data_IF_358425992244
#
_entry.id   IF_358425992244
#
_cell.length_a   1.000
_cell.length_b   1.000
_cell.length_c   1.000
_cell.angle_alpha   90.00
_cell.angle_beta   90.00
_cell.angle_gamma   90.00
#
_symmetry.space_group_name_H-M   'P 1'
#
loop_
_entity.id
_entity.type
_entity.pdbx_description
1 polymer ?
#
# COMPACT_ATOMS: atom_id res chain seq x y z
N UNK A 1 -21.69 -9.60 24.08
CA UNK A 1 -22.13 -9.43 22.25
C UNK A 1 -21.61 -10.29 21.88
N UNK A 2 -22.10 -11.04 20.85
CA UNK A 2 -21.10 -11.93 19.76
C UNK A 2 -21.14 -10.95 18.90
N UNK A 3 -20.26 -11.49 17.82
CA UNK A 3 -19.88 -10.84 17.09
C UNK A 3 -20.66 -10.86 16.03
N UNK A 4 -21.16 -9.77 15.16
CA UNK A 4 -22.22 -9.61 14.33
C UNK A 4 -21.77 -10.62 12.89
N UNK A 5 -22.38 -11.92 12.03
CA UNK A 5 -22.20 -12.47 11.18
C UNK A 5 -20.68 -11.62 9.76
N UNK A 6 -21.58 -10.44 9.96
CA UNK A 6 -20.96 -9.21 8.92
C UNK A 6 -19.81 -8.76 9.09
N UNK A 7 -19.14 -8.84 10.89
CA UNK A 7 -17.94 -8.47 11.51
C UNK A 7 -16.76 -9.87 11.17
N UNK A 8 -17.22 -11.06 10.96
CA UNK A 8 -16.47 -12.22 10.87
C UNK A 8 -16.15 -12.41 9.31
N UNK A 9 -17.17 -12.15 8.29
CA UNK A 9 -16.61 -12.51 7.03
C UNK A 9 -15.92 -11.02 6.24
N UNK A 10 -15.94 -10.46 6.81
CA UNK A 10 -14.69 -9.21 6.52
C UNK A 10 -13.69 -9.62 7.04
N UNK A 11 -13.45 -10.73 7.97
CA UNK A 11 -12.09 -10.96 8.47
C UNK A 11 -11.99 -12.35 7.87
N UNK A 12 -12.73 -13.21 6.76
CA UNK A 12 -12.32 -14.12 6.64
C UNK A 12 -12.22 -14.64 5.19
N UNK A 13 -12.82 -13.27 4.07
CA UNK A 13 -12.58 -13.50 2.87
C UNK A 13 -10.63 -12.66 2.70
N UNK A 14 -10.66 -12.19 2.86
CA UNK A 14 -9.23 -11.75 2.94
C UNK A 14 -7.79 -12.74 3.06
N UNK A 15 -8.17 -13.78 4.09
CA UNK A 15 -7.37 -15.02 4.15
C UNK A 15 -7.78 -16.26 3.25
N UNK A 16 -9.00 -16.08 2.89
CA UNK A 16 -9.75 -17.00 2.24
C UNK A 16 -8.63 -16.70 0.55
N UNK A 17 -8.88 -15.09 0.44
CA UNK A 17 -7.76 -14.71 -0.76
C UNK A 17 -6.38 -14.89 -0.78
N UNK A 18 -6.24 -14.60 0.40
CA UNK A 18 -4.66 -14.93 0.24
C UNK A 18 -3.92 -16.84 0.23
N UNK A 19 -4.75 -17.59 0.68
CA UNK A 19 -4.77 -19.09 0.68
C UNK A 19 -4.75 -19.15 -0.61
N UNK A 20 -5.82 -18.71 -1.59
CA UNK A 20 -6.10 -18.98 -2.73
C UNK A 20 -4.90 -18.70 -3.85
N UNK A 21 -4.26 -17.35 -3.45
CA UNK A 21 -2.96 -17.47 -3.90
C UNK A 21 -1.94 -18.13 -3.74
N UNK A 22 -2.10 -19.17 -2.29
CA UNK A 22 -0.78 -19.14 -2.18
C UNK A 22 -0.89 -20.90 -3.24
N UNK A 23 -2.31 -21.15 -3.28
CA UNK A 23 -2.37 -22.57 -4.33
C UNK A 23 -2.50 -21.91 -6.16
N UNK A 24 -2.18 -21.27 -6.32
CA UNK A 24 -1.98 -20.84 -7.80
C UNK A 24 -0.98 -21.72 -8.64
N UNK A 25 0.37 -21.79 -7.83
CA UNK A 25 1.33 -22.57 -8.70
C UNK A 25 0.94 -24.20 -9.08
N UNK A 26 0.07 -24.44 -7.55
CA UNK A 26 -0.74 -26.03 -8.32
C UNK A 26 -1.69 -26.49 -9.78
N UNK A 27 -1.95 -24.89 -9.89
CA UNK A 27 -2.93 -25.23 -11.39
C UNK A 27 -2.30 -24.76 -12.44
N UNK A 28 -0.56 -25.07 -12.61
CA UNK A 28 -0.17 -24.54 -13.55
C UNK A 28 -0.14 -23.80 -14.30
N UNK A 29 -0.10 -22.54 -13.36
CA UNK A 29 -0.18 -21.13 -14.30
C UNK A 29 0.89 -20.95 -15.25
N UNK A 30 0.42 -20.26 -16.24
CA UNK A 30 1.53 -19.63 -17.59
C UNK A 30 2.52 -18.68 -16.71
N UNK A 31 3.39 -18.67 -17.19
CA UNK A 31 4.51 -18.40 -16.61
C UNK A 31 4.33 -16.53 -16.55
N UNK A 32 3.65 -16.05 -17.39
CA UNK A 32 3.22 -14.50 -17.51
C UNK A 32 2.49 -14.24 -16.98
N UNK A 33 1.46 -15.11 -15.99
CA UNK A 33 0.57 -14.95 -14.66
C UNK A 33 1.40 -15.17 -13.29
N UNK A 34 2.23 -15.82 -13.51
CA UNK A 34 2.94 -15.83 -12.46
C UNK A 34 4.38 -14.59 -12.56
N UNK A 35 4.61 -14.25 -13.63
CA UNK A 35 5.11 -12.44 -13.10
C UNK A 35 3.99 -11.56 -12.73
N UNK A 36 3.14 -11.84 -13.63
CA UNK A 36 2.18 -10.68 -13.06
C UNK A 36 1.29 -10.40 -12.02
N UNK A 37 0.94 -11.36 -11.08
CA UNK A 37 1.17 -11.48 -9.51
C UNK A 37 2.53 -11.81 -9.10
N UNK A 38 3.46 -11.85 -9.15
CA UNK A 38 4.74 -11.89 -8.15
C UNK A 38 5.16 -10.31 -7.99
N UNK A 39 5.33 -9.64 -9.75
CA UNK A 39 4.94 -7.94 -9.79
C UNK A 39 3.77 -7.49 -8.60
N UNK A 40 2.42 -7.75 -9.29
CA UNK A 40 1.43 -7.33 -8.31
C UNK A 40 1.84 -7.09 -6.84
N UNK A 41 2.33 -8.14 -5.87
CA UNK A 41 2.73 -8.43 -4.45
C UNK A 41 4.00 -7.68 -4.34
N UNK A 42 4.79 -7.34 -5.18
CA UNK A 42 5.50 -6.27 -4.72
C UNK A 42 5.21 -4.92 -5.18
N UNK A 43 4.48 -4.26 -5.78
CA UNK A 43 3.62 -3.22 -5.22
C UNK A 43 2.82 -3.22 -3.99
N UNK A 44 1.72 -3.88 -4.23
CA UNK A 44 1.31 -4.37 -2.75
C UNK A 44 2.06 -3.80 -1.76
N UNK A 45 3.04 -4.94 -1.57
CA UNK A 45 4.03 -4.49 -0.24
C UNK A 45 4.22 -3.18 0.02
N UNK A 46 5.11 -2.72 -1.25
CA UNK A 46 5.12 -1.21 -0.99
C UNK A 46 3.75 -0.32 -1.08
N UNK A 47 3.46 -0.34 -1.17
CA UNK A 47 1.59 -0.16 -1.28
C UNK A 47 1.22 0.32 0.20
N UNK A 48 1.41 -1.06 0.85
CA UNK A 48 1.16 -1.08 2.49
C UNK A 48 2.13 -0.22 3.11
N UNK A 49 3.25 -0.13 2.78
CA UNK A 49 4.48 0.63 3.41
C UNK A 49 4.21 2.10 3.23
N UNK A 50 3.83 2.64 1.77
CA UNK A 50 3.34 4.07 1.99
C UNK A 50 1.79 4.26 2.69
N UNK A 51 1.29 3.52 2.72
CA UNK A 51 -0.21 3.40 3.65
C UNK A 51 -0.11 3.61 4.74
N UNK A 52 0.91 2.89 5.54
CA UNK A 52 1.43 2.93 7.13
C UNK A 52 1.28 4.41 7.34
N UNK A 53 2.35 5.03 6.56
CA UNK A 53 2.97 6.48 6.97
C UNK A 53 1.54 7.51 6.88
N UNK A 54 1.93 7.45 5.16
CA UNK A 54 0.67 8.51 4.30
C UNK A 54 -1.20 8.68 4.88
N UNK A 55 -1.02 7.10 5.02
CA UNK A 55 -2.42 6.59 4.77
C UNK A 55 -2.85 6.82 6.73
N UNK A 56 -2.03 6.60 7.17
CA UNK A 56 -2.54 6.24 8.76
C UNK A 56 -1.87 8.19 9.43
N UNK A 57 -1.25 8.77 9.18
CA UNK A 57 -0.66 9.97 9.74
C UNK A 57 -0.98 10.82 8.95
N UNK A 58 -1.23 11.25 7.58
CA UNK A 58 -1.59 12.05 6.54
C UNK A 58 -0.27 12.90 5.86
N UNK A 59 0.93 12.09 6.61
CA UNK A 59 1.95 12.71 5.71
C UNK A 59 2.07 11.92 4.91
N UNK A 60 1.83 12.96 3.86
CA UNK A 60 2.09 12.47 2.06
C UNK A 60 3.82 12.54 1.62
N UNK A 61 4.19 11.39 1.81
CA UNK A 61 5.74 11.21 0.94
C UNK A 61 5.90 11.24 -0.21
N UNK A 62 6.76 11.70 -0.88
CA UNK A 62 7.04 11.24 -2.90
C UNK A 62 8.51 10.53 -2.63
N UNK A 63 9.10 10.25 -1.38
CA UNK A 63 10.69 9.80 -1.37
C UNK A 63 10.71 8.46 -1.14
N UNK A 64 9.79 7.56 -1.25
CA UNK A 64 9.63 6.31 -1.00
C UNK A 64 10.88 5.17 -1.71
N UNK A 65 10.88 5.93 -2.80
CA UNK A 65 11.71 4.84 -3.78
C UNK A 65 13.15 5.36 -3.14
N UNK A 66 13.31 5.85 -2.27
CA UNK A 66 14.54 5.98 -1.49
C UNK A 66 15.12 4.27 -0.75
N UNK A 67 13.97 4.30 0.40
CA UNK A 67 13.52 3.02 0.69
C UNK A 67 13.89 1.76 -0.22
N UNK A 68 12.92 1.59 -1.33
CA UNK A 68 12.83 0.73 -2.62
C UNK A 68 14.11 0.77 -2.75
N UNK A 69 15.24 1.69 -3.28
CA UNK A 69 16.38 1.73 -4.46
C UNK A 69 17.28 0.87 -3.19
N UNK A 70 17.05 1.29 -2.18
CA UNK A 70 18.10 1.08 -1.12
C UNK A 70 18.36 -0.51 -0.87
N UNK A 71 16.80 -1.04 -0.67
CA UNK A 71 15.95 -2.19 -0.28
C UNK A 71 17.07 -2.94 -1.13
N UNK A 72 16.58 -2.63 -2.64
CA UNK A 72 17.14 -3.16 -3.78
C UNK A 72 18.53 -3.67 -4.04
N UNK A 73 19.64 -2.49 -4.28
CA UNK A 73 20.86 -2.70 -3.97
C UNK A 73 21.31 -3.12 -3.15
N UNK A 74 21.16 -3.30 -1.57
CA UNK A 74 21.87 -3.95 -0.77
C UNK A 74 21.68 -5.33 -0.91
N UNK A 75 20.14 -5.75 -1.12
CA UNK A 75 19.79 -7.16 -1.21
C UNK A 75 20.75 -7.56 -2.91
N UNK A 76 20.66 -7.06 -3.75
CA UNK A 76 22.04 -7.24 -4.94
C UNK A 76 23.74 -7.39 -4.53
N UNK A 77 23.80 -6.25 -3.61
CA UNK A 77 25.31 -6.76 -2.97
C UNK A 77 25.26 -8.15 -2.10
N UNK A 78 24.96 -8.45 -1.59
CA UNK A 78 24.93 -9.43 -0.38
C UNK A 78 24.69 -10.77 -1.21
N UNK A 79 23.87 -10.42 -2.03
CA UNK A 79 23.33 -11.99 -3.08
C UNK A 79 24.71 -12.13 -3.63
N UNK A 80 25.57 -11.18 -4.48
CA UNK A 80 26.73 -11.58 -5.28
C UNK A 80 28.03 -11.59 -4.44
N UNK A 81 27.90 -11.25 -2.66
CA UNK A 81 28.54 -11.88 -1.96
C UNK A 81 28.34 -13.00 -1.64
N UNK A 82 27.95 -14.00 -2.03
CA UNK A 82 27.13 -15.34 -1.59
C UNK A 82 26.23 -15.06 -0.63
N UNK A 83 25.82 -14.41 0.09
CA UNK A 83 24.54 -14.32 1.08
C UNK A 83 23.51 -15.58 0.65
N UNK A 84 22.75 -15.98 1.46
CA UNK A 84 21.50 -16.60 0.72
C UNK A 84 20.12 -15.16 0.43
N UNK A 85 19.61 -15.59 -0.06
CA UNK A 85 18.50 -14.37 -0.70
C UNK A 85 17.87 -14.12 0.43
N UNK A 86 17.29 -15.04 1.34
CA UNK A 86 16.44 -14.36 2.35
C UNK A 86 17.29 -13.89 3.34
N UNK A 87 18.28 -14.14 3.87
CA UNK A 87 19.64 -13.07 4.91
C UNK A 87 19.67 -11.62 3.87
N UNK A 88 19.57 -11.95 2.58
CA UNK A 88 19.95 -10.53 1.77
C UNK A 88 18.83 -10.04 1.88
N UNK A 89 17.58 -10.03 1.94
CA UNK A 89 16.26 -9.47 2.13
C UNK A 89 15.52 -8.39 3.50
N UNK A 90 16.39 -9.36 4.57
CA UNK A 90 17.01 -8.88 5.93
C UNK A 90 18.02 -7.78 5.59
N UNK A 91 18.95 -7.89 5.01
CA UNK A 91 19.98 -6.46 5.10
C UNK A 91 19.27 -5.79 3.97
N UNK A 92 18.58 -5.80 2.84
CA UNK A 92 17.93 -4.27 2.25
C UNK A 92 16.68 -4.23 3.22
N UNK A 93 16.10 -5.28 4.08
CA UNK A 93 14.78 -4.00 5.01
C UNK A 93 16.08 -3.22 5.97
N UNK A 94 16.70 -3.83 6.84
CA UNK A 94 17.67 -3.28 7.88
C UNK A 94 18.39 -1.86 7.13
N UNK A 95 18.88 -1.93 5.86
CA UNK A 95 19.61 -0.11 5.32
C UNK A 95 18.05 0.37 5.28
N UNK A 96 16.93 -0.05 4.41
CA UNK A 96 15.29 1.11 4.50
C UNK A 96 15.19 1.26 5.77
N UNK A 97 15.40 0.70 6.84
CA UNK A 97 14.96 1.54 7.82
C UNK A 97 16.03 2.21 8.57
N UNK A 98 17.64 2.16 8.43
CA UNK A 98 18.08 2.92 8.67
C UNK A 98 18.16 4.46 8.09
N UNK A 99 17.83 4.01 6.94
CA UNK A 99 17.87 5.47 6.14
C UNK A 99 16.71 5.88 6.64
N UNK A 100 15.79 5.43 6.71
CA UNK A 100 14.30 6.12 7.63
C UNK A 100 14.59 7.20 8.53
N UNK A 101 15.58 6.79 9.43
CA UNK A 101 15.80 7.72 11.00
C UNK A 101 16.55 8.74 9.94
N UNK A 102 17.09 8.31 9.17
CA UNK A 102 18.32 9.57 8.21
C UNK A 102 17.18 10.78 7.87
N UNK A 103 16.55 10.01 7.06
CA UNK A 103 15.49 10.96 6.11
C UNK A 103 14.63 11.53 7.79
N UNK A 104 13.72 10.84 8.12
CA UNK A 104 12.79 11.21 9.23
C UNK A 104 13.05 11.98 10.21
N UNK A 105 14.58 11.90 10.86
CA UNK A 105 15.15 13.55 11.71
C UNK A 105 14.48 14.45 11.46
N UNK A 106 15.15 14.45 9.98
CA UNK A 106 15.16 16.32 9.70
C UNK A 106 13.50 16.51 9.09
N UNK A 107 13.23 15.57 8.79
CA UNK A 107 11.62 15.77 7.52
C UNK A 107 10.35 15.82 8.33
N UNK A 108 10.51 15.00 9.38
CA UNK A 108 9.32 15.39 10.16
C UNK A 108 8.95 16.43 10.95
N UNK A 109 9.96 17.65 10.92
CA UNK A 109 10.04 18.79 11.79
C UNK A 109 8.89 19.52 10.46
N UNK A 110 8.76 19.74 9.28
CA UNK A 110 8.55 20.03 8.47
C UNK A 110 6.80 19.73 8.24
N UNK A 111 5.94 20.48 8.22
CA UNK A 111 4.22 20.44 8.30
C UNK A 111 4.01 20.36 6.79
N UNK A 112 2.95 19.61 6.36
CA UNK A 112 2.16 19.60 5.42
C UNK A 112 2.62 19.99 4.00
N UNK A 113 2.87 20.75 3.04
CA UNK A 113 3.39 20.53 1.28
C UNK A 113 5.22 20.38 1.30
N UNK A 114 5.30 21.15 2.49
CA UNK A 114 6.93 21.12 2.91
C UNK A 114 7.66 20.14 2.89
N UNK A 115 6.85 19.03 4.11
CA UNK A 115 7.52 17.62 3.78
C UNK A 115 7.61 17.03 2.44
N UNK A 116 6.58 16.95 2.00
CA UNK A 116 6.33 16.81 0.33
C UNK A 116 7.48 16.57 -0.50
N UNK A 117 7.87 18.62 -0.40
CA UNK A 117 8.89 18.54 -1.37
C UNK A 117 10.22 18.24 -0.55
N UNK A 118 10.42 18.31 0.71
CA UNK A 118 11.44 17.77 1.25
C UNK A 118 11.96 16.32 0.68
N UNK A 119 10.69 15.30 0.22
CA UNK A 119 10.80 14.21 0.10
C UNK A 119 11.40 13.94 -1.23
N UNK A 120 10.57 14.63 -2.33
CA UNK A 120 11.47 14.87 -3.19
C UNK A 120 13.01 15.01 -3.76
N UNK A 121 13.40 16.02 -3.06
CA UNK A 121 14.43 16.63 -3.04
C UNK A 121 15.85 15.41 -2.23
N UNK A 122 15.11 14.89 -1.74
CA UNK A 122 16.23 13.57 -1.02
C UNK A 122 15.72 12.36 -1.89
N UNK A 123 14.70 11.95 -2.41
CA UNK A 123 14.70 10.94 -2.91
C UNK A 123 15.31 11.53 -4.67
N UNK A 124 15.55 12.25 -5.26
CA UNK A 124 16.72 13.11 -6.13
C UNK A 124 17.98 12.97 -5.82
N UNK A 125 18.07 13.55 -4.58
CA UNK A 125 20.24 13.18 -4.20
C UNK A 125 20.29 11.97 -4.23
N UNK A 126 19.32 11.17 -3.32
CA UNK A 126 19.80 9.86 -3.40
C UNK A 126 20.05 9.18 -4.73
N UNK A 127 19.29 9.54 -5.41
CA UNK A 127 19.24 8.74 -7.04
C UNK A 127 20.66 9.41 -7.26
N UNK A 128 21.05 10.66 -7.50
CA UNK A 128 22.14 11.28 -7.98
C UNK A 128 23.78 10.84 -7.24
N UNK A 129 23.32 10.30 -6.05
CA UNK A 129 24.76 9.78 -5.24
C UNK A 129 24.42 8.35 -5.54
N UNK A 130 23.80 7.68 -5.75
CA UNK A 130 23.68 6.12 -6.29
C UNK A 130 24.13 5.76 -7.59
N UNK A 131 23.81 7.00 -8.63
CA UNK A 131 24.50 6.68 -10.12
C UNK A 131 25.92 7.51 -10.18
N UNK A 132 27.04 7.76 -9.11
CA UNK A 132 28.24 8.15 -8.95
C UNK A 132 28.68 7.16 -8.06
N UNK A 133 28.02 6.59 -7.34
CA UNK A 133 28.52 5.18 -6.26
C UNK A 133 29.75 4.69 -6.99
N UNK A 134 31.06 4.37 -7.24
CA UNK A 134 31.14 2.71 -8.21
C UNK A 134 30.72 1.51 -7.61
N UNK A 135 30.38 1.26 -6.20
CA UNK A 135 30.79 0.40 -5.45
C UNK A 135 28.90 -0.47 -6.14
N UNK A 136 28.15 0.75 -6.50
CA UNK A 136 26.49 -0.02 -7.02
C UNK A 136 26.90 0.03 -8.65
N UNK A 137 27.80 0.30 -9.45
CA UNK A 137 27.64 0.25 -10.48
C UNK A 137 27.50 0.97 -11.02
N UNK A 138 27.05 2.50 -10.28
CA UNK A 138 26.96 3.91 -11.00
C UNK A 138 25.92 3.76 -11.99
N UNK A 139 26.04 4.81 -12.90
CA UNK A 139 24.74 5.15 -13.86
C UNK A 139 24.50 3.63 -14.72
N UNK A 140 26.24 2.86 -15.16
CA UNK A 140 25.51 2.04 -16.06
C UNK A 140 24.62 0.41 -15.21
N UNK A 141 23.99 0.59 -13.99
CA UNK A 141 23.40 -0.05 -12.91
C UNK A 141 24.61 -1.67 -12.60
N UNK A 142 23.60 -2.14 -11.68
CA UNK A 142 24.35 -3.29 -11.18
C UNK A 142 23.49 -4.87 -11.55
N UNK A 143 24.66 -5.79 -12.04
CA UNK A 143 23.81 -7.07 -12.68
C UNK A 143 23.67 -8.21 -10.90
N UNK A 144 22.95 -8.51 -10.92
CA UNK A 144 23.02 -9.81 -10.03
C UNK A 144 23.30 -11.06 -10.45
N UNK A 145 24.44 -11.83 -9.98
CA UNK A 145 24.87 -12.97 -10.26
C UNK A 145 24.40 -14.05 -8.98
N UNK A 146 23.00 -14.92 -8.96
CA UNK A 146 23.12 -16.02 -8.05
C UNK A 146 23.66 -17.43 -8.28
N UNK A 147 24.05 -17.84 -7.77
CA UNK A 147 24.46 -19.19 -8.06
C UNK A 147 23.53 -20.24 -8.46
N UNK A 148 22.32 -19.87 -8.57
CA UNK A 148 20.76 -20.85 -8.52
C UNK A 148 20.22 -20.49 -9.48
N UNK A 149 20.13 -21.84 -10.43
CA UNK A 149 18.90 -21.36 -11.05
C UNK A 149 18.11 -20.70 -11.23
N UNK A 150 17.24 -20.00 -11.85
CA UNK A 150 16.42 -19.06 -11.73
C UNK A 150 14.76 -20.00 -11.65
N UNK A 151 14.43 -19.84 -10.68
CA UNK A 151 12.89 -20.36 -10.35
C UNK A 151 11.78 -19.12 -10.28
N UNK A 152 11.04 -19.31 -10.79
CA UNK A 152 9.89 -18.47 -11.08
C UNK A 152 8.80 -18.46 -9.96
N UNK A 153 9.00 -19.87 -9.30
CA UNK A 153 8.05 -20.39 -8.71
C UNK A 153 8.22 -19.97 -7.02
N UNK A 154 9.94 -20.43 -6.69
CA UNK A 154 10.59 -19.76 -5.47
C UNK A 154 10.68 -18.26 -5.14
N UNK A 155 10.44 -17.35 -6.55
CA UNK A 155 10.31 -15.80 -6.32
C UNK A 155 8.77 -15.63 -6.60
N UNK A 156 7.68 -16.31 -7.04
CA UNK A 156 6.41 -15.77 -6.52
C UNK A 156 6.23 -16.49 -4.79
N UNK A 157 6.66 -17.24 -4.44
CA UNK A 157 6.17 -17.95 -2.76
C UNK A 157 6.97 -16.97 -1.66
N UNK A 158 8.08 -16.10 -2.17
CA UNK A 158 8.84 -15.43 -1.21
C UNK A 158 7.95 -14.19 -1.57
N UNK A 159 7.40 -13.41 -2.70
CA UNK A 159 6.80 -12.23 -3.05
C UNK A 159 5.36 -12.61 -1.69
N UNK A 160 4.91 -13.82 -2.35
CA UNK A 160 3.32 -13.62 -1.69
C UNK A 160 3.72 -13.97 -0.08
N UNK A 161 5.03 -14.87 0.79
CA UNK A 161 4.49 -15.19 1.78
C UNK A 161 5.24 -13.38 2.53
N UNK A 162 5.86 -12.85 2.00
CA UNK A 162 5.82 -11.33 2.93
C UNK A 162 4.93 -10.41 2.74
N UNK A 163 4.20 -10.36 1.04
CA UNK A 163 2.76 -9.99 1.17
C UNK A 163 1.71 -10.41 2.08
N UNK A 164 2.08 -11.60 2.96
CA UNK A 164 1.32 -11.80 3.40
C UNK A 164 1.77 -11.54 5.15
N UNK A 165 2.84 -11.03 5.52
CA UNK A 165 3.24 -10.66 6.61
C UNK A 165 3.00 -9.04 6.50
N UNK A 166 3.48 -8.32 5.26
CA UNK A 166 3.33 -6.98 5.15
C UNK A 166 1.30 -6.69 5.77
N UNK A 167 0.85 -7.83 5.32
CA UNK A 167 -0.60 -7.64 5.70
C UNK A 167 -1.07 -7.35 6.74
N UNK A 168 -0.55 -8.69 7.64
CA UNK A 168 -0.82 -9.11 8.87
C UNK A 168 -0.03 -8.06 9.62
N UNK A 169 1.35 -7.37 10.09
CA UNK A 169 1.41 -6.50 10.34
C UNK A 169 0.58 -5.16 9.97
N UNK A 170 0.44 -4.98 8.89
CA UNK A 170 -0.25 -3.84 8.84
C UNK A 170 -1.91 -3.60 9.44
N UNK A 171 -2.21 -4.91 9.29
CA UNK A 171 -3.67 -5.36 10.58
C UNK A 171 -3.53 -4.99 11.79
N UNK A 172 -2.38 -5.24 12.29
CA UNK A 172 -2.16 -5.44 13.77
C UNK A 172 -2.06 -3.98 14.08
N UNK A 173 -0.94 -3.23 13.43
CA UNK A 173 -0.74 -1.85 13.75
C UNK A 173 -2.24 -0.84 13.38
N UNK A 174 -2.88 -1.42 12.42
CA UNK A 174 -3.90 -0.43 11.92
C UNK A 174 -5.18 -0.25 13.44
N UNK A 175 -5.22 -1.64 13.49
CA UNK A 175 -6.10 -2.18 14.88
C UNK A 175 -5.29 -1.78 16.60
N UNK A 176 -4.52 -1.43 16.46
CA UNK A 176 -3.67 -1.31 18.14
C UNK A 176 -3.74 -0.07 18.35
N UNK A 177 -3.30 0.41 20.08
CA UNK A 177 -3.10 1.55 20.34
C UNK A 177 -2.03 2.48 19.27
N UNK A 178 -1.34 2.31 19.23
CA UNK A 178 -0.32 2.89 18.27
C UNK A 178 -1.08 3.44 16.80
N UNK A 179 -1.96 2.51 16.39
CA UNK A 179 -2.67 2.95 15.07
C UNK A 179 -4.20 3.88 15.40
N UNK A 180 -4.65 4.06 16.42
CA UNK A 180 -5.23 5.24 17.10
C UNK A 180 -4.07 6.34 17.51
N UNK A 181 -3.08 6.59 18.06
CA UNK A 181 -2.27 7.58 17.92
C UNK A 181 -2.03 8.05 16.80
N UNK A 182 -1.65 6.91 16.00
CA UNK A 182 -1.29 7.80 14.21
C UNK A 182 -2.65 8.41 13.60
N UNK A 183 -3.52 8.00 14.08
CA UNK A 183 -5.02 8.54 13.36
C UNK A 183 -5.25 10.07 14.14
N UNK A 184 -5.09 9.55 15.40
CA UNK A 184 -5.18 11.04 15.87
C UNK A 184 -4.20 12.14 15.49
N UNK A 185 -2.85 12.01 15.25
CA UNK A 185 -1.75 12.28 14.66
C UNK A 185 -2.03 13.12 13.08
N UNK A 186 -3.35 12.49 12.77
CA UNK A 186 -3.59 12.70 11.36
C UNK A 186 -5.12 13.59 11.36
N UNK A 187 -5.91 13.59 12.28
CA UNK A 187 -6.75 14.59 12.50
C UNK A 187 -5.95 15.94 12.71
N UNK A 188 -5.53 15.90 14.19
CA UNK A 188 -4.54 17.20 14.41
C UNK A 188 -3.69 17.10 15.33
N UNK A 189 -2.45 17.15 15.03
CA UNK A 189 -1.43 16.96 15.50
C UNK A 189 -0.68 17.80 16.84
N UNK A 190 -1.61 18.95 16.91
CA UNK A 190 -0.75 19.84 18.69
C UNK A 190 -2.33 18.81 19.42
N UNK A 191 -3.35 19.03 18.87
CA UNK A 191 -4.48 17.92 19.89
C UNK A 191 -3.79 16.44 20.06
N UNK A 192 -3.14 16.15 19.12
CA UNK A 192 -2.66 14.58 19.96
C UNK A 192 -1.39 14.37 20.97
N UNK A 193 -0.65 15.59 20.53
CA UNK A 193 0.14 16.13 21.83
C UNK A 193 -0.19 16.33 22.49
N UNK A 194 -1.24 17.37 22.99
CA UNK A 194 -1.85 17.61 24.47
C UNK A 194 -2.50 16.09 24.97
N UNK A 195 -3.48 15.46 24.38
CA UNK A 195 -3.26 13.83 25.22
C UNK A 195 -2.46 13.16 25.33
N UNK A 196 -0.98 13.70 25.29
CA UNK A 196 0.46 12.70 25.63
C UNK A 196 0.55 11.94 24.68
N UNK A 197 0.41 11.87 23.65
CA UNK A 197 1.13 11.79 21.92
C UNK A 197 2.01 11.99 21.49
N UNK A 198 3.62 11.05 21.24
CA UNK A 198 4.00 12.17 20.96
C UNK A 198 4.49 11.84 19.37
N UNK A 199 3.78 12.71 18.53
CA UNK A 199 4.01 12.86 16.90
C UNK A 199 5.08 12.84 16.39
N UNK A 200 6.48 13.15 16.81
CA UNK A 200 7.51 13.01 15.95
C UNK A 200 7.69 11.53 16.29
N UNK A 201 7.61 11.13 17.55
CA UNK A 201 8.29 9.82 17.67
C UNK A 201 7.40 8.49 16.90
N UNK A 202 6.03 8.41 17.20
CA UNK A 202 5.43 7.92 16.72
C UNK A 202 5.17 7.67 14.86
N UNK A 203 5.46 9.39 14.23
CA UNK A 203 6.00 9.47 12.83
C UNK A 203 7.15 8.60 12.19
N UNK A 204 8.12 8.43 13.12
CA UNK A 204 9.59 7.92 13.45
C UNK A 204 9.37 6.48 13.15
N UNK A 205 8.87 5.94 13.78
CA UNK A 205 8.67 4.24 14.31
C UNK A 205 8.07 3.78 12.99
N UNK A 206 6.49 4.63 12.50
CA UNK A 206 5.70 4.13 11.62
C UNK A 206 6.52 4.19 10.17
N UNK A 207 7.44 5.51 10.42
CA UNK A 207 8.16 5.64 9.06
C UNK A 207 9.22 4.52 8.82
N UNK A 208 9.87 4.17 10.03
CA UNK A 208 11.15 2.51 9.77
C UNK A 208 10.22 1.76 9.47
N UNK A 209 9.17 1.31 10.35
CA UNK A 209 8.43 -0.18 9.57
C UNK A 209 8.11 0.35 8.07
N UNK A 210 7.34 1.41 7.99
CA UNK A 210 6.81 1.35 6.06
C UNK A 210 8.28 1.30 5.15
N UNK A 211 9.09 2.11 5.74
CA UNK A 211 10.37 1.62 4.85
C UNK A 211 11.26 0.19 4.74
N UNK A 212 11.17 -0.42 5.81
CA UNK A 212 11.51 -1.72 5.82
C UNK A 212 10.74 -2.70 5.07
N UNK A 213 9.44 -2.33 4.87
CA UNK A 213 8.61 -3.23 4.14
C UNK A 213 8.87 -2.80 2.39
N UNK A 214 8.96 -1.35 1.95
CA UNK A 214 9.38 -1.23 0.82
C UNK A 214 10.71 -1.22 0.48
N UNK A 215 11.54 -1.55 1.57
CA UNK A 215 13.16 -2.01 0.99
C UNK A 215 13.23 -3.55 0.75
N UNK A 216 12.22 -3.90 1.59
CA UNK A 216 12.02 -5.55 0.97
C UNK A 216 11.60 -5.74 -0.55
N UNK A 217 10.27 -5.11 -0.44
CA UNK A 217 9.70 -5.00 -1.65
C UNK A 217 10.82 -4.63 -2.92
N UNK A 218 12.17 -3.77 -2.70
CA UNK A 218 12.92 -3.18 -3.43
C UNK A 218 13.60 -4.70 -3.61
N UNK A 219 13.97 -5.59 -2.80
CA UNK A 219 14.70 -6.67 -2.52
C UNK A 219 14.07 -7.35 -3.27
N UNK A 220 12.97 -8.00 -3.51
CA UNK A 220 12.01 -8.99 -4.40
C UNK A 220 12.93 -8.42 -5.44
N UNK A 221 12.04 -7.29 -6.33
CA UNK A 221 12.18 -6.89 -7.74
C UNK A 221 13.50 -7.33 -7.97
N UNK A 222 14.80 -6.43 -7.21
CA UNK A 222 15.85 -7.01 -7.70
C UNK A 222 16.64 -8.27 -7.56
N UNK A 223 16.09 -9.13 -7.03
CA UNK A 223 15.82 -10.67 -7.62
C UNK A 223 15.86 -11.05 -8.42
N UNK A 224 14.36 -10.76 -9.15
CA UNK A 224 13.91 -11.53 -10.09
C UNK A 224 13.83 -10.89 -11.11
N UNK A 225 14.35 -9.51 -11.32
CA UNK A 225 15.29 -9.03 -12.70
C UNK A 225 16.26 -9.17 -12.83
N UNK A 226 17.10 -9.41 -11.89
CA UNK A 226 18.55 -9.91 -11.56
C UNK A 226 19.55 -8.06 -12.64
N UNK A 227 19.13 -7.43 -13.28
CA UNK A 227 19.64 -6.54 -13.41
C UNK A 227 18.59 -5.17 -12.59
N UNK A 228 19.73 -4.22 -11.91
CA UNK A 228 19.07 -2.97 -11.38
C UNK A 228 19.84 -1.78 -11.94
N UNK A 229 19.41 -0.54 -11.81
CA UNK A 229 20.36 0.78 -12.18
C UNK A 229 19.27 1.53 -11.81
N UNK A 230 20.12 2.74 -11.21
CA UNK A 230 19.46 4.03 -10.40
C UNK A 230 18.51 4.46 -10.23
N UNK A 231 18.58 5.07 -12.10
CA UNK A 231 17.52 5.52 -12.77
C UNK A 231 16.28 5.40 -12.87
N UNK A 232 15.34 3.75 -12.34
CA UNK A 232 14.80 3.02 -12.39
C UNK A 232 13.90 2.84 -10.73
N UNK A 233 14.81 2.34 -10.00
CA UNK A 233 14.75 2.08 -8.73
C UNK A 233 14.75 3.28 -7.42
N UNK A 234 15.11 4.28 -7.86
CA UNK A 234 15.42 5.32 -7.16
C UNK A 234 14.60 6.89 -7.92
N UNK A 235 13.64 6.33 -9.27
CA UNK A 235 13.27 6.97 -9.95
C UNK A 235 11.95 7.84 -8.88
N UNK A 236 11.32 9.28 -9.07
CA UNK A 236 10.61 9.97 -8.81
C UNK A 236 9.20 8.98 -8.95
N UNK A 237 9.00 8.29 -10.58
CA UNK A 237 8.15 7.72 -10.81
C UNK A 237 7.77 6.27 -10.10
N UNK A 238 8.75 6.04 -9.61
CA UNK A 238 8.92 4.67 -8.57
C UNK A 238 7.85 5.35 -7.21
N UNK A 239 8.34 6.37 -6.99
CA UNK A 239 7.32 7.06 -5.84
C UNK A 239 6.39 6.94 -5.62
N UNK A 240 5.98 7.99 -7.08
CA UNK A 240 4.64 7.87 -6.84
C UNK A 240 3.46 6.65 -7.39
N UNK A 241 4.24 5.55 -8.31
CA UNK A 241 3.36 4.28 -8.40
C UNK A 241 2.88 3.82 -7.76
N UNK A 242 4.30 3.65 -6.25
CA UNK A 242 3.99 3.15 -4.69
C UNK A 242 2.82 4.04 -4.15
N UNK A 243 2.90 5.46 -4.16
CA UNK A 243 1.95 5.97 -3.53
C UNK A 243 0.14 6.04 -4.54
N UNK A 244 0.18 5.88 -5.65
CA UNK A 244 -1.12 5.82 -6.21
C UNK A 244 -1.63 4.35 -5.54
N UNK A 245 -1.33 3.42 -5.32
CA UNK A 245 -1.55 2.08 -5.10
C UNK A 245 -2.67 1.86 -4.00
N UNK A 246 -2.38 2.76 -2.77
CA UNK A 246 -3.14 2.87 -1.62
C UNK A 246 -4.34 4.17 -1.67
N UNK A 247 -4.00 5.06 -2.97
CA UNK A 247 -4.67 5.83 -3.47
C UNK A 247 -5.90 5.53 -4.00
N UNK A 248 -5.50 4.47 -5.02
CA UNK A 248 -6.66 4.12 -5.91
C UNK A 248 -7.42 3.31 -4.97
N UNK A 249 -6.94 2.39 -4.00
CA UNK A 249 -7.74 1.50 -3.40
C UNK A 249 -8.33 1.61 -1.68
N UNK A 250 -8.27 2.38 -1.16
CA UNK A 250 -8.40 3.85 -0.40
C UNK A 250 -7.52 3.78 0.71
N UNK A 251 -7.07 4.83 0.90
CA UNK A 251 -6.18 5.42 1.39
C UNK A 251 -6.60 5.40 3.22
N UNK A 252 -5.34 4.96 4.12
CA UNK A 252 -5.39 4.01 5.53
C UNK A 252 -6.48 3.18 6.01
N UNK A 253 -6.48 2.46 4.83
CA UNK A 253 -7.62 0.96 5.29
C UNK A 253 -6.59 0.11 4.86
N UNK A 254 -6.76 -1.09 5.50
CA UNK A 254 -5.75 -2.65 5.54
C UNK A 254 -5.77 -2.96 4.04
N UNK A 255 -6.70 -3.02 3.35
CA UNK A 255 -7.38 -3.68 2.13
C UNK A 255 -6.93 -2.67 0.98
N UNK A 256 -6.68 -1.44 1.04
CA UNK A 256 -6.95 -0.16 -0.18
C UNK A 256 -5.35 -0.80 -0.42
N UNK A 257 -4.20 -0.96 -0.39
CA UNK A 257 -3.21 -1.24 -0.89
C UNK A 257 -3.09 -2.65 -1.76
N UNK A 258 -4.28 -3.52 -1.39
CA UNK A 258 -4.84 -4.82 -2.10
C UNK A 258 -5.62 -4.79 -3.48
N UNK A 259 -6.78 -3.82 -3.17
CA UNK A 259 -7.28 -3.67 -4.14
C UNK A 259 -6.83 -2.84 -5.24
N UNK A 260 -6.14 -1.26 -4.81
CA UNK A 260 -5.44 -0.69 -5.65
C UNK A 260 -4.00 -1.23 -6.26
N UNK A 261 -3.55 -1.96 -6.20
CA UNK A 261 -2.21 -2.41 -6.30
C UNK A 261 -2.79 -3.87 -7.34
N UNK A 262 -3.58 -4.56 -7.06
CA UNK A 262 -4.43 -5.62 -8.26
C UNK A 262 -4.49 -4.66 -9.65
N UNK A 263 -5.68 -3.18 -9.15
CA UNK A 263 -6.05 -3.14 -10.48
C UNK A 263 -4.87 -2.01 -11.26
N UNK A 264 -3.81 -1.46 -10.11
CA UNK A 264 -3.16 -1.02 -10.74
C UNK A 264 -1.71 -1.68 -11.54
N UNK A 265 -1.76 -3.29 -11.18
CA UNK A 265 -0.91 -4.59 -11.82
C UNK A 265 -1.57 -4.71 -12.87
N UNK A 266 -2.90 -5.14 -13.36
CA UNK A 266 -2.93 -5.09 -14.45
C UNK A 266 -3.32 -4.02 -15.20
N UNK A 267 -3.68 -2.65 -14.80
CA UNK A 267 -3.58 -1.55 -16.18
C UNK A 267 -1.94 -1.01 -16.22
N UNK A 268 -1.32 -0.97 -15.83
CA UNK A 268 0.29 -0.79 -15.85
C UNK A 268 0.71 -2.09 -16.81
N UNK A 269 0.27 -3.42 -16.59
CA UNK A 269 0.88 -4.36 -17.78
C UNK A 269 -0.05 -4.08 -18.94
N UNK A 270 -1.19 -3.46 -19.06
CA UNK A 270 -1.69 -3.30 -20.19
C UNK A 270 -1.36 -1.79 -21.02
N UNK A 271 -1.25 -1.27 -20.28
CA UNK A 271 -1.02 0.56 -20.52
C UNK A 271 0.69 0.33 -21.05
N UNK A 272 1.57 -0.31 -20.29
CA UNK A 272 3.13 -0.31 -20.81
C UNK A 272 2.81 -1.20 -22.19
N UNK A 273 2.19 -1.92 -22.05
CA UNK A 273 2.35 -2.50 -23.48
C UNK A 273 2.10 -2.11 -24.80
N UNK A 274 0.96 -1.81 -24.62
CA UNK A 274 -0.29 -1.02 -25.48
C UNK A 274 0.20 0.66 -25.71
N UNK A 275 0.74 1.39 -24.92
CA UNK A 275 0.84 3.04 -24.88
C UNK A 275 2.13 3.40 -23.98
N UNK A 276 3.32 2.48 -24.83
CA UNK A 276 4.70 3.10 -24.04
C UNK A 276 5.07 4.45 -24.02
N UNK A 277 4.42 5.20 -25.26
CA UNK A 277 4.68 6.66 -25.13
C UNK A 277 4.22 7.47 -24.08
N UNK A 278 2.30 7.19 -23.84
CA UNK A 278 1.46 8.12 -22.93
C UNK A 278 1.23 7.43 -21.47
N UNK A 279 1.81 6.34 -21.19
CA UNK A 279 1.11 5.72 -20.20
C UNK A 279 1.27 5.90 -18.95
N UNK A 280 2.48 7.35 -18.65
CA UNK A 280 2.39 8.06 -17.92
C UNK A 280 1.85 9.24 -17.73
N UNK A 281 0.81 10.16 -18.73
CA UNK A 281 0.09 11.17 -18.84
C UNK A 281 -1.45 10.24 -18.37
N UNK A 282 -1.65 8.76 -18.89
CA UNK A 282 -3.32 7.77 -18.89
C UNK A 282 -2.91 7.66 -16.70
N UNK A 283 -1.73 7.68 -16.33
CA UNK A 283 -1.37 7.41 -14.84
C UNK A 283 -1.93 8.21 -14.24
N UNK A 284 -0.96 9.56 -14.50
CA UNK A 284 -1.52 11.52 -13.82
C UNK A 284 -2.98 11.36 -14.39
N UNK A 285 -3.85 11.14 -15.56
CA UNK A 285 -4.91 11.66 -15.72
C UNK A 285 -5.95 10.60 -14.89
N UNK A 286 -5.79 8.88 -14.29
CA UNK A 286 -6.38 7.98 -13.52
C UNK A 286 -6.30 8.95 -11.91
N UNK A 287 -5.04 9.23 -11.66
CA UNK A 287 -4.91 9.72 -10.63
C UNK A 287 -5.69 10.75 -10.02
N UNK A 288 -5.97 11.82 -11.29
CA UNK A 288 -6.25 12.99 -10.85
C UNK A 288 -7.96 12.96 -11.12
N UNK A 289 -8.55 11.95 -11.28
CA UNK A 289 -10.15 11.45 -11.89
C UNK A 289 -10.41 10.47 -10.63
N UNK A 290 -9.53 10.16 -10.03
CA UNK A 290 -9.65 9.16 -8.67
C UNK A 290 -9.62 10.24 -7.02
N UNK A 291 -8.90 10.99 -7.36
CA UNK A 291 -8.95 12.43 -6.49
C UNK A 291 -10.05 13.41 -6.21
N UNK A 292 -10.68 13.70 -7.54
CA UNK A 292 -11.28 14.15 -7.53
C UNK A 292 -12.85 13.66 -7.79
N UNK A 293 -13.11 12.33 -8.26
CA UNK A 293 -14.60 11.80 -8.01
C UNK A 293 -14.63 11.18 -6.72
N UNK A 294 -13.70 9.97 -6.40
CA UNK A 294 -13.75 9.72 -5.06
C UNK A 294 -12.16 9.50 -4.16
N UNK A 295 -11.90 10.57 -3.04
CA UNK A 295 -11.09 11.20 -2.51
C UNK A 295 -10.73 10.09 -1.44
N UNK A 296 -11.63 9.22 -1.09
CA UNK A 296 -11.49 7.53 -0.07
C UNK A 296 -11.50 6.65 -0.72
N UNK A 297 -11.08 6.65 -2.40
CA UNK A 297 -10.56 5.82 -3.19
C UNK A 297 -12.18 4.39 -3.61
N UNK A 298 -11.72 3.55 -4.29
CA UNK A 298 -12.49 2.47 -4.68
C UNK A 298 -13.43 1.80 -3.05
N UNK A 299 -12.54 1.49 -2.15
CA UNK A 299 -13.23 1.55 -0.33
C UNK A 299 -14.58 2.17 -0.10
N UNK A 300 -13.88 3.49 -0.46
CA UNK A 300 -15.06 4.78 -0.25
C UNK A 300 -16.63 4.91 -0.94
N UNK A 301 -16.35 4.15 -2.16
CA UNK A 301 -17.74 3.94 -3.62
C UNK A 301 -18.08 3.03 -3.13
N UNK A 302 -17.57 1.83 -2.56
CA UNK A 302 -18.09 0.22 -2.06
C UNK A 302 -19.07 0.79 -1.16
N UNK A 303 -18.48 1.43 0.01
CA UNK A 303 -19.03 1.81 1.05
C UNK A 303 -20.37 2.39 0.52
N UNK A 304 -20.54 3.65 -0.12
CA UNK A 304 -21.35 4.65 -0.17
C UNK A 304 -22.02 3.68 -1.09
N UNK A 305 -21.63 2.98 -2.09
CA UNK A 305 -22.97 2.23 -2.90
C UNK A 305 -23.67 1.56 -1.72
N UNK A 306 -23.09 0.21 -0.99
CA UNK A 306 -23.67 -0.57 0.28
C UNK A 306 -24.81 0.58 0.94
N UNK A 307 -24.51 1.73 1.26
CA UNK A 307 -24.96 2.51 2.24
C UNK A 307 -26.48 2.89 1.56
N UNK A 308 -26.44 3.26 -0.18
CA UNK A 308 -27.32 3.22 -0.96
C UNK A 308 -28.37 2.34 -1.00
N UNK A 309 -28.08 1.33 -1.15
CA UNK A 309 -28.75 0.09 -1.36
C UNK A 309 -29.51 -0.30 0.14
N UNK A 310 -28.48 0.00 0.92
CA UNK A 310 -29.27 -0.81 2.57
C UNK A 310 -30.48 0.74 2.55
N UNK A 311 -30.48 1.94 2.62
CA UNK A 311 -31.80 2.86 2.47
C UNK A 311 -32.84 2.17 1.48
N UNK A 312 -32.39 2.17 0.58
CA UNK A 312 -33.30 1.87 -0.37
C UNK A 312 -33.85 0.36 -0.63
N UNK A 313 -33.33 -0.22 0.84
CA UNK A 313 -34.64 -1.79 1.14
C UNK A 313 -35.05 -1.42 2.07
N UNK A 314 -34.69 -0.34 3.38
CA UNK A 314 -35.49 0.42 4.29
C UNK A 314 -36.60 0.72 4.15
N UNK A 315 -36.62 1.71 3.12
CA UNK A 315 -37.62 2.60 2.34
C UNK A 315 -38.80 1.83 1.69
N UNK A 316 -38.69 0.25 1.04
CA UNK A 316 -39.12 -0.50 0.52
C UNK A 316 -39.77 -1.30 1.31
N UNK A 317 -39.42 -1.30 2.59
CA UNK A 317 -39.91 -2.68 3.87
C UNK A 317 -40.81 -1.52 4.84
N UNK A 318 -40.85 -0.31 4.76
CA UNK A 318 -41.86 0.53 5.38
C UNK A 318 -42.97 1.87 4.37
N UNK A 319 -43.38 0.54 3.54
CA UNK A 319 -44.29 0.72 2.92
C UNK A 319 -45.84 -0.35 3.58
N UNK A 320 -46.04 -0.29 4.78
CA UNK A 320 -47.58 -0.68 5.04
C UNK A 320 -48.36 0.57 5.05
N UNK A 321 -49.16 0.43 4.76
CA UNK A 321 -50.54 1.37 4.53
C UNK A 321 -51.04 1.77 5.61
N UNK A 322 -50.62 3.23 6.26
CA UNK A 322 -51.69 3.84 7.30
C UNK A 322 -53.29 4.23 7.11
N UNK A 323 -53.64 3.03 6.36
CA UNK A 323 -55.31 2.90 5.79
C UNK A 323 -56.30 2.03 6.84
N UNK A 324 -55.70 1.90 8.46
CA UNK A 324 -56.95 0.93 9.19
C UNK A 324 -56.93 1.60 10.14
N UNK A 325 -56.41 2.75 10.39
CA UNK A 325 -56.66 3.83 12.06
C UNK A 325 -57.88 4.64 11.56
N UNK A 326 -58.55 4.97 10.58
CA UNK A 326 -59.60 6.42 10.66
C UNK A 326 -61.30 5.55 10.93
N UNK A 327 -60.79 4.52 10.92
CA UNK A 327 -62.51 4.16 10.45
C UNK A 327 -63.48 3.41 11.87
N UNK A 328 -62.54 3.62 13.27
CA UNK A 328 -63.35 3.39 13.91
C UNK A 328 -64.02 4.60 15.42
N UNK A 329 -63.63 5.78 14.75
CA UNK A 329 -64.49 6.70 16.23
C UNK A 329 -65.35 7.40 15.41
N UNK A 330 -66.44 6.95 14.42
CA UNK A 330 -67.70 7.79 13.64
C UNK A 330 -68.31 7.13 14.06
N UNK A 331 -68.62 5.75 14.85
CA UNK A 331 -69.80 5.42 15.09
C UNK A 331 -70.33 5.16 17.12
N UNK A 332 -69.86 5.78 18.01
CA UNK A 332 -69.97 6.36 19.22
C UNK A 332 -70.39 7.74 19.56
N UNK A 333 -71.41 8.34 18.88
CA UNK A 333 -71.86 9.94 19.33
C UNK A 333 -73.24 10.06 18.54
N UNK A 334 -74.12 8.92 18.50
CA UNK A 334 -75.40 8.99 18.58
C UNK A 334 -76.11 8.44 19.32
N UNK A 335 -76.36 8.63 20.97
CA UNK A 335 -77.09 8.35 21.74
C UNK A 335 -77.30 8.74 22.78
N UNK A 336 -77.70 9.77 23.25
CA UNK A 336 -78.19 10.95 24.52
C UNK A 336 -78.10 12.31 24.59
#
# INVERSE_FOLDING_TARGET
>A
MAPSRARRFGLVLPWALFLALLLVPLGNPSANTVRLLFTTAVWIISGIGWNLLGGLTGQVSFGFAVFYGLGAYVTALMINAGRSPYFAFLGGMAIAVLASFLVGMPTFRLRGPYFAIATIGIGEATRVIMNNLNITGGASGYRIVEKRAFNQIEHYYSAIILLGIALALSSVIVHSKFGLALRAIKQDEDAAAAIGVNPFLSKLWIHAIAAGLTGVAGGLYARYHAFIYPGDVFAFQTSIYILLIPVIGGIGTVWGPVLGGIIFGVVEEELVVNFPNIHLLLYGSVLILIVLLEPDGLLGLLHRLRRLFRRKREDSGSKEPDEVLWGRSRLEGREL
#
